data_IF_718922864179
#
_entry.id   IF_718922864179
#
_cell.length_a   1.000
_cell.length_b   1.000
_cell.length_c   1.000
_cell.angle_alpha   90.00
_cell.angle_beta   90.00
_cell.angle_gamma   90.00
#
_symmetry.space_group_name_H-M   'P 1'
#
loop_
_entity.id
_entity.type
_entity.pdbx_description
1 polymer ?
#
# COMPACT_ATOMS: atom_id res chain seq x y z
N UNK A 1 14.63 -1.34 -2.94
CA UNK A 1 14.84 -2.72 -2.02
C UNK A 1 13.83 -4.11 -2.19
N UNK A 2 15.02 -4.67 -2.61
CA UNK A 2 15.03 -6.16 -2.74
C UNK A 2 14.29 -6.72 -1.42
N UNK A 3 13.05 -6.50 -1.41
CA UNK A 3 11.97 -8.08 -0.40
C UNK A 3 12.10 -9.05 -0.65
N UNK A 4 12.80 -10.30 -0.01
CA UNK A 4 13.36 -11.18 -0.53
C UNK A 4 12.34 -12.15 -0.61
N UNK A 5 12.13 -13.36 -1.72
CA UNK A 5 11.19 -14.41 -1.95
C UNK A 5 10.62 -14.59 -1.55
N UNK A 6 9.33 -13.62 -0.90
CA UNK A 6 8.03 -13.80 -0.48
C UNK A 6 7.22 -14.13 -1.43
N UNK A 7 6.05 -14.81 -1.75
CA UNK A 7 5.08 -15.07 -2.00
C UNK A 7 3.89 -14.25 -1.95
N UNK A 8 4.19 -13.01 -2.52
CA UNK A 8 2.98 -11.75 -2.31
C UNK A 8 2.03 -11.69 -3.47
N UNK A 9 0.60 -11.53 -2.62
CA UNK A 9 -0.39 -11.82 -3.76
C UNK A 9 -0.50 -10.63 -3.15
N UNK A 10 -1.75 -9.97 -4.20
CA UNK A 10 -1.97 -8.49 -4.40
C UNK A 10 -3.77 -8.47 -4.34
N UNK A 11 -4.34 -7.58 -4.72
CA UNK A 11 -5.98 -7.56 -4.59
C UNK A 11 -6.35 -7.24 -6.04
N UNK A 12 -5.78 -8.19 -7.10
CA UNK A 12 -5.91 -9.04 -8.35
C UNK A 12 -6.10 -10.41 -7.84
N UNK A 13 -6.15 -10.94 -6.98
CA UNK A 13 -6.00 -12.29 -6.97
C UNK A 13 -6.98 -12.68 -6.01
N UNK A 14 -7.37 -13.83 -6.00
CA UNK A 14 -8.95 -14.32 -5.10
C UNK A 14 -8.52 -14.98 -4.21
N UNK A 15 -8.73 -14.92 -2.98
CA UNK A 15 -8.70 -16.10 -1.92
C UNK A 15 -8.32 -17.88 -2.55
N UNK A 16 -9.06 -18.28 -3.27
CA UNK A 16 -9.19 -19.61 -4.05
C UNK A 16 -7.65 -19.38 -4.55
N UNK A 17 -7.19 -18.34 -5.61
CA UNK A 17 -5.67 -18.54 -6.31
C UNK A 17 -4.85 -18.77 -5.29
N UNK A 18 -5.20 -17.40 -3.98
CA UNK A 18 -4.13 -17.59 -2.89
C UNK A 18 -3.91 -18.78 -2.37
N UNK A 19 -5.20 -19.66 -1.93
CA UNK A 19 -4.86 -21.04 -1.25
C UNK A 19 -3.96 -21.70 -1.85
N UNK A 20 -4.42 -21.76 -3.23
CA UNK A 20 -3.95 -22.83 -4.61
C UNK A 20 -2.50 -22.35 -4.28
N UNK A 21 -2.11 -21.39 -4.78
CA UNK A 21 -0.82 -20.76 -5.39
C UNK A 21 0.51 -20.95 -4.03
N UNK A 22 -0.21 -20.41 -3.27
CA UNK A 22 0.18 -20.23 -1.80
C UNK A 22 0.48 -21.43 -1.18
N UNK A 23 0.16 -22.22 -1.70
CA UNK A 23 0.19 -24.20 -1.12
C UNK A 23 0.25 -23.82 -0.01
N UNK A 24 -0.97 -23.35 0.38
CA UNK A 24 -1.58 -22.82 1.91
C UNK A 24 -2.56 -24.24 2.29
N UNK A 25 -3.35 -24.76 1.32
CA UNK A 25 -4.18 -26.40 1.83
C UNK A 25 -5.46 -26.12 0.84
N UNK A 26 -6.42 -26.88 0.63
CA UNK A 26 -7.56 -27.08 0.01
C UNK A 26 -8.13 -25.43 -0.05
N UNK A 27 -8.59 -25.39 -1.40
CA UNK A 27 -9.24 -24.01 -2.36
C UNK A 27 -10.66 -24.59 -2.25
N UNK A 28 -10.63 -26.22 -2.58
CA UNK A 28 -12.38 -26.47 -2.40
C UNK A 28 -12.76 -26.30 -0.85
N UNK A 29 -12.05 -26.21 0.08
CA UNK A 29 -12.86 -26.26 1.39
C UNK A 29 -13.78 -24.62 1.93
N UNK A 30 -13.31 -23.69 0.54
CA UNK A 30 -13.85 -22.17 0.09
C UNK A 30 -14.98 -22.33 -0.22
N UNK A 31 -15.99 -21.17 0.57
CA UNK A 31 -17.67 -21.57 -0.73
C UNK A 31 -17.41 -20.73 -1.86
N UNK A 32 -18.18 -21.30 -2.56
CA UNK A 32 -18.25 -20.06 -3.82
C UNK A 32 -17.89 -18.81 -4.13
N UNK A 33 -18.53 -18.14 -3.56
CA UNK A 33 -18.52 -16.35 -3.28
C UNK A 33 -17.72 -16.17 -2.42
N UNK A 34 -17.27 -17.17 -1.22
CA UNK A 34 -16.06 -16.62 -0.81
C UNK A 34 -14.65 -16.78 -1.35
N UNK A 35 -14.63 -18.13 -2.16
CA UNK A 35 -13.17 -17.78 -3.21
C UNK A 35 -13.55 -16.58 -4.50
N UNK A 36 -14.25 -15.73 -4.45
CA UNK A 36 -13.91 -14.96 -5.18
C UNK A 36 -13.31 -13.29 -4.33
N UNK A 37 -13.34 -13.55 -3.11
CA UNK A 37 -12.71 -12.12 -2.37
C UNK A 37 -11.32 -12.14 -2.51
N UNK A 38 -10.81 -10.96 -2.15
CA UNK A 38 -9.50 -10.38 -2.78
C UNK A 38 -9.21 -9.74 -1.88
N UNK A 39 -8.69 -10.04 -0.67
CA UNK A 39 -7.81 -8.88 -0.01
C UNK A 39 -6.32 -7.88 -0.40
N UNK A 40 -6.07 -6.90 0.28
CA UNK A 40 -4.98 -5.73 -0.77
C UNK A 40 -3.60 -6.31 -0.66
N UNK A 41 -3.44 -7.07 0.18
CA UNK A 41 -1.89 -7.85 -0.07
C UNK A 41 -2.25 -8.86 1.15
N UNK A 42 -1.40 -10.24 0.39
CA UNK A 42 -1.14 -11.65 1.44
C UNK A 42 0.25 -11.84 0.89
N UNK A 43 1.13 -11.77 2.04
CA UNK A 43 2.29 -12.71 1.84
C UNK A 43 2.02 -14.19 2.48
N UNK A 44 2.27 -15.06 2.12
CA UNK A 44 2.15 -16.30 1.91
C UNK A 44 3.08 -17.26 2.74
N UNK A 45 4.24 -16.55 2.54
CA UNK A 45 5.58 -17.10 3.59
C UNK A 45 5.66 -16.32 4.91
N UNK A 46 5.50 -15.07 5.56
CA UNK A 46 5.07 -14.63 6.46
C UNK A 46 3.50 -15.08 7.12
N UNK A 47 2.78 -15.40 6.26
CA UNK A 47 1.47 -15.89 6.53
C UNK A 47 0.72 -14.67 7.50
N UNK A 48 0.66 -13.19 6.57
CA UNK A 48 -0.02 -12.26 7.15
C UNK A 48 -0.57 -11.80 6.21
N UNK A 49 -1.66 -10.88 6.86
CA UNK A 49 -2.73 -10.34 5.18
C UNK A 49 -2.80 -9.16 6.17
N UNK A 50 -3.10 -7.98 4.60
CA UNK A 50 -3.14 -6.21 5.06
C UNK A 50 -3.93 -5.89 4.28
N UNK A 51 -4.80 -5.24 4.47
CA UNK A 51 -6.05 -4.18 3.95
C UNK A 51 -5.88 -3.11 4.10
N UNK A 52 -5.60 -2.07 2.93
CA UNK A 52 -5.22 -0.32 2.99
C UNK A 52 -5.97 0.23 2.46
N UNK A 53 -6.51 1.38 4.22
CA UNK A 53 -7.25 2.14 4.05
C UNK A 53 -7.24 3.09 3.98
N UNK A 54 -7.34 4.10 3.72
CA UNK A 54 -7.56 5.65 3.63
C UNK A 54 -7.53 5.92 4.93
N UNK A 55 -6.50 7.01 6.10
CA UNK A 55 -6.87 6.89 7.15
C UNK A 55 -7.91 8.16 7.68
N UNK A 56 -9.00 7.53 8.20
CA UNK A 56 -9.97 7.58 8.89
C UNK A 56 -10.49 6.91 9.69
N UNK A 57 -11.27 6.95 10.67
CA UNK A 57 -12.50 5.77 11.19
C UNK A 57 -13.16 5.26 10.32
N UNK A 58 -13.73 5.51 9.60
CA UNK A 58 -15.09 4.81 8.73
C UNK A 58 -14.46 3.81 8.22
N UNK A 59 -12.89 4.20 7.40
CA UNK A 59 -12.32 3.18 6.56
C UNK A 59 -11.31 2.29 7.33
N UNK A 60 -11.14 2.84 8.73
CA UNK A 60 -10.21 2.17 9.61
C UNK A 60 -11.40 0.62 10.23
N UNK A 61 -12.87 0.85 10.42
CA UNK A 61 -13.65 0.07 11.02
C UNK A 61 -14.03 -0.59 9.81
N UNK A 62 -14.36 -0.43 8.41
CA UNK A 62 -14.66 -0.95 7.73
C UNK A 62 -13.08 -2.12 6.88
N UNK A 63 -12.29 -1.98 7.24
CA UNK A 63 -10.78 -2.38 7.24
C UNK A 63 -10.91 -3.67 8.14
N UNK A 64 -11.17 -3.49 9.13
CA UNK A 64 -11.65 -4.35 10.34
C UNK A 64 -12.15 -4.98 10.00
N UNK A 65 -13.18 -4.51 9.47
CA UNK A 65 -14.73 -6.14 9.41
C UNK A 65 -13.36 -6.74 7.94
N UNK A 66 -13.61 -6.48 7.00
CA UNK A 66 -12.60 -7.34 6.02
C UNK A 66 -11.41 -7.87 6.14
N UNK A 67 -10.64 -7.62 7.37
CA UNK A 67 -9.39 -8.47 7.82
C UNK A 67 -9.80 -9.61 8.50
N UNK A 68 -11.02 -9.73 9.51
CA UNK A 68 -11.53 -10.22 9.98
C UNK A 68 -12.37 -11.59 9.43
N UNK A 69 -13.13 -11.08 8.37
CA UNK A 69 -13.44 -12.00 7.46
C UNK A 69 -12.63 -12.76 6.79
N UNK A 70 -11.55 -12.22 6.32
CA UNK A 70 -10.68 -12.71 5.18
C UNK A 70 -9.62 -13.31 5.74
N UNK A 71 -9.35 -13.62 7.48
CA UNK A 71 -8.76 -14.41 8.04
C UNK A 71 -9.48 -15.65 8.64
N UNK A 72 -10.78 -15.53 8.74
CA UNK A 72 -11.50 -16.79 8.81
C UNK A 72 -11.86 -17.22 7.77
N UNK A 73 -12.09 -16.90 6.81
CA UNK A 73 -12.38 -17.74 5.32
C UNK A 73 -10.99 -18.61 5.03
N UNK A 74 -9.56 -17.98 4.81
CA UNK A 74 -8.52 -18.35 4.88
C UNK A 74 -8.56 -19.82 5.62
N UNK A 75 -8.53 -19.48 7.29
CA UNK A 75 -7.90 -19.97 8.26
C UNK A 75 -8.84 -21.43 8.42
N UNK A 76 -9.93 -21.54 7.69
CA UNK A 76 -10.84 -22.49 7.17
C UNK A 76 -10.47 -23.56 6.55
N UNK A 77 -9.39 -22.93 5.56
CA UNK A 77 -9.60 -23.75 4.16
C UNK A 77 -7.41 -23.95 4.47
N UNK A 78 -6.76 -23.44 5.43
CA UNK A 78 -5.60 -23.65 5.50
C UNK A 78 -5.13 -25.21 5.80
N UNK A 79 -3.87 -25.52 5.48
CA UNK A 79 -3.79 -26.49 6.88
C UNK A 79 -3.16 -25.58 8.10
N UNK A 80 -3.43 -26.26 9.31
CA UNK A 80 -3.03 -26.18 10.80
C UNK A 80 -2.11 -25.28 11.05
N UNK A 81 -0.71 -25.41 10.73
CA UNK A 81 0.61 -25.22 10.73
C UNK A 81 0.53 -23.89 9.76
N UNK A 82 -0.44 -23.12 8.85
CA UNK A 82 -0.04 -22.55 7.79
C UNK A 82 -1.32 -21.27 8.07
N UNK A 83 -1.60 -21.22 9.19
CA UNK A 83 -2.89 -20.25 9.80
C UNK A 83 -1.70 -18.56 9.27
N UNK A 84 -2.64 -17.87 8.94
CA UNK A 84 -2.33 -16.74 8.40
C UNK A 84 -3.05 -15.57 9.94
N UNK A 85 -2.78 -14.59 10.17
CA UNK A 85 -2.85 -13.87 10.89
C UNK A 85 -2.84 -12.54 10.35
N UNK A 86 -3.22 -11.24 11.02
CA UNK A 86 -3.45 -9.55 10.81
C UNK A 86 -1.62 -9.41 10.62
N UNK A 87 -1.21 -8.91 9.69
CA UNK A 87 0.10 -8.33 9.93
C UNK A 87 0.68 -7.20 10.94
N UNK A 88 1.61 -7.18 11.25
CA UNK A 88 2.27 -5.46 11.90
C UNK A 88 3.05 -5.16 11.36
N UNK A 89 3.78 -3.70 12.05
CA UNK A 89 4.59 -2.97 12.15
C UNK A 89 5.03 -2.85 10.45
N UNK A 90 3.80 -2.73 9.65
CA UNK A 90 4.05 -2.22 8.27
C UNK A 90 3.69 -0.44 8.30
N UNK A 91 4.90 -0.28 8.48
CA UNK A 91 4.83 1.36 8.24
C UNK A 91 5.92 1.86 7.53
N UNK A 92 5.58 3.27 7.04
CA UNK A 92 6.51 4.30 6.00
C UNK A 92 5.92 5.15 5.50
N UNK A 93 6.91 5.71 4.57
CA UNK A 93 6.86 7.27 4.10
C UNK A 93 7.42 7.32 2.53
N UNK A 94 6.87 8.21 1.59
CA UNK A 94 7.39 8.51 0.22
C UNK A 94 7.09 9.70 -0.36
N UNK A 95 7.82 10.33 -0.60
CA UNK A 95 8.13 11.33 -1.12
C UNK A 95 7.83 11.93 -2.94
N UNK A 96 6.98 12.65 -3.32
CA UNK A 96 7.26 13.00 -4.66
C UNK A 96 7.09 14.55 -4.47
N UNK A 97 8.39 14.79 -5.81
CA UNK A 97 8.08 16.01 -6.04
C UNK A 97 8.23 16.70 -7.01
N UNK A 98 7.47 17.02 -7.60
CA UNK A 98 7.55 17.77 -9.01
C UNK A 98 8.24 18.88 -9.41
N UNK A 99 8.53 19.40 -10.59
CA UNK A 99 9.34 20.15 -11.51
C UNK A 99 9.26 21.44 -10.45
N UNK A 100 10.47 21.96 -10.71
CA UNK A 100 11.07 23.38 -10.22
C UNK A 100 10.63 23.98 -9.07
N UNK A 101 10.96 23.11 -7.79
CA UNK A 101 10.55 23.41 -6.50
C UNK A 101 9.10 23.42 -6.56
N UNK A 102 8.29 22.50 -7.27
CA UNK A 102 6.82 22.00 -6.96
C UNK A 102 6.30 21.94 -6.11
N UNK A 103 4.98 21.18 -6.68
CA UNK A 103 4.08 20.82 -5.25
C UNK A 103 4.94 19.14 -4.75
N UNK A 104 5.18 19.35 -3.41
CA UNK A 104 5.49 18.00 -3.24
C UNK A 104 4.69 17.22 -2.14
N UNK A 105 4.17 16.01 -2.53
CA UNK A 105 3.34 15.15 -2.09
C UNK A 105 4.21 14.07 -1.69
N UNK A 106 3.47 13.91 -0.01
CA UNK A 106 3.98 12.77 1.45
C UNK A 106 3.18 12.07 1.01
N UNK A 107 3.08 10.64 0.68
CA UNK A 107 2.05 9.38 1.34
C UNK A 107 2.94 8.99 2.33
N UNK A 108 2.41 8.97 3.76
CA UNK A 108 2.78 7.90 4.43
C UNK A 108 1.42 6.73 4.82
N UNK A 109 1.77 5.85 5.59
CA UNK A 109 1.31 4.48 5.40
C UNK A 109 1.85 4.25 7.14
N UNK A 110 0.89 3.44 7.82
CA UNK A 110 1.31 2.87 9.11
C UNK A 110 0.25 1.77 9.22
N UNK A 111 0.20 0.78 10.33
CA UNK A 111 -0.62 -0.58 10.33
C UNK A 111 -1.06 -0.16 12.28
N UNK A 112 -1.94 0.37 12.32
CA UNK A 112 -2.26 0.69 13.96
C UNK A 112 -3.18 -0.11 14.62
N UNK A 113 -3.68 -1.07 14.00
CA UNK A 113 -4.29 -2.59 14.05
C UNK A 113 -3.47 -3.75 12.77
N UNK A 114 -3.73 -5.04 13.59
CA UNK A 114 -3.60 -6.50 13.14
C UNK A 114 -4.03 -5.85 11.62
N UNK A 115 -3.15 -6.06 10.61
CA UNK A 115 -3.95 -6.37 9.04
C UNK A 115 -4.43 -4.89 8.59
N UNK A 116 -4.81 -3.99 9.38
CA UNK A 116 -5.21 -2.47 8.78
C UNK A 116 -4.03 -1.84 8.33
N UNK A 117 -3.91 -1.51 7.28
CA UNK A 117 -2.79 -0.34 7.47
C UNK A 117 -3.56 0.87 6.61
N UNK A 118 -3.74 2.11 7.40
CA UNK A 118 -3.73 3.21 6.87
C UNK A 118 -3.12 4.42 5.96
N UNK A 119 -3.55 4.93 5.02
CA UNK A 119 -2.53 5.38 4.10
C UNK A 119 -3.05 7.03 4.24
N UNK A 120 -2.12 7.93 4.40
CA UNK A 120 -2.56 9.33 4.08
C UNK A 120 -1.55 10.33 3.08
N UNK A 121 -2.06 10.86 2.16
CA UNK A 121 -1.54 11.98 1.25
C UNK A 121 -1.94 13.01 1.98
N UNK A 122 -0.12 13.72 2.00
CA UNK A 122 -0.06 15.69 2.08
C UNK A 122 0.20 16.01 1.35
N UNK A 123 -0.09 17.14 1.20
CA UNK A 123 0.59 18.16 0.29
C UNK A 123 1.47 19.10 1.06
N UNK A 124 2.17 19.61 0.54
CA UNK A 124 3.38 20.70 0.40
C UNK A 124 3.48 22.07 -0.39
N UNK A 125 2.91 22.96 -0.54
CA UNK A 125 2.50 24.10 -1.72
C UNK A 125 4.14 23.92 -1.98
N UNK A 126 4.00 24.34 -3.28
CA UNK A 126 5.16 25.02 -3.93
C UNK A 126 5.55 26.17 -3.62
N UNK A 127 6.99 25.96 -3.54
CA UNK A 127 7.94 27.34 -2.79
C UNK A 127 9.21 27.18 -3.53
N UNK A 128 9.34 28.14 -4.98
CA UNK A 128 10.67 28.28 -5.41
C UNK A 128 11.49 28.54 -5.19
N UNK A 129 12.87 28.43 -5.20
CA UNK A 129 13.92 28.01 -4.67
C UNK A 129 14.11 27.92 -3.03
N UNK A 130 13.35 27.19 -2.29
CA UNK A 130 12.81 26.43 -1.07
C UNK A 130 14.19 25.04 -1.33
N UNK A 131 15.04 25.03 -0.15
CA UNK A 131 15.44 23.91 -0.01
C UNK A 131 14.85 22.46 0.24
N UNK A 132 14.88 21.46 0.54
CA UNK A 132 14.13 20.30 0.88
C UNK A 132 14.25 20.15 2.34
N UNK A 133 14.92 20.83 3.21
CA UNK A 133 14.13 20.79 4.25
C UNK A 133 13.35 21.80 5.00
N UNK A 134 13.48 23.34 4.07
CA UNK A 134 12.18 24.41 4.47
C UNK A 134 10.92 24.05 3.50
N UNK A 135 11.07 22.81 2.60
CA UNK A 135 9.25 22.52 2.18
C UNK A 135 9.27 21.56 3.21
N UNK A 136 9.77 20.45 3.93
CA UNK A 136 9.70 19.85 4.74
C UNK A 136 9.06 20.28 6.16
N UNK A 137 9.78 21.20 6.32
CA UNK A 137 9.09 22.18 7.41
C UNK A 137 7.92 23.06 7.22
N UNK A 138 7.11 22.55 5.68
CA UNK A 138 6.40 23.39 5.60
C UNK A 138 5.17 22.50 6.24
N UNK A 139 4.12 23.55 6.99
CA UNK A 139 2.60 23.08 6.90
C UNK A 139 2.12 21.90 6.27
N UNK A 140 1.53 20.94 6.71
CA UNK A 140 1.44 19.32 5.58
C UNK A 140 -0.69 20.14 5.32
N UNK A 141 -0.65 20.26 4.23
CA UNK A 141 -2.28 20.15 3.72
C UNK A 141 -2.74 18.85 2.86
N UNK A 142 -4.01 18.59 3.28
CA UNK A 142 -4.90 17.49 2.81
C UNK A 142 -4.82 18.12 0.95
N UNK A 143 -4.08 17.03 0.32
CA UNK A 143 -4.37 16.68 -0.85
C UNK A 143 -5.54 17.06 -1.73
N UNK A 144 -5.39 18.12 -2.33
CA UNK A 144 -6.57 18.48 -3.06
C UNK A 144 -7.17 17.83 -4.00
N UNK A 145 -8.77 17.23 -4.38
CA UNK A 145 -9.25 16.45 -5.25
C UNK A 145 -8.45 17.03 -6.89
N UNK A 146 -8.22 18.33 -7.22
CA UNK A 146 -7.81 18.69 -8.78
C UNK A 146 -6.62 18.40 -9.20
N UNK A 147 -5.34 17.63 -7.67
CA UNK A 147 -3.97 17.96 -7.96
C UNK A 147 -4.31 16.36 -7.82
N UNK A 148 -5.14 15.43 -7.63
CA UNK A 148 -4.55 14.04 -7.77
C UNK A 148 -5.76 13.95 -9.07
N UNK A 149 -6.44 14.31 -9.79
CA UNK A 149 -7.47 14.22 -11.07
C UNK A 149 -6.40 14.74 -12.30
N UNK A 150 -5.09 15.64 -11.41
CA UNK A 150 -4.27 16.59 -12.58
C UNK A 150 -2.90 15.54 -12.78
N UNK A 151 -2.22 15.30 -11.79
CA UNK A 151 -1.21 14.19 -11.38
C UNK A 151 -1.10 12.78 -10.76
N UNK A 152 -2.57 12.48 -10.68
CA UNK A 152 -2.47 11.06 -9.65
C UNK A 152 -2.07 9.77 -10.61
N UNK A 153 -2.38 10.17 -11.96
CA UNK A 153 -1.85 9.05 -12.87
C UNK A 153 -0.45 8.64 -13.00
N UNK A 154 -0.11 10.29 -13.31
CA UNK A 154 1.67 10.67 -13.56
C UNK A 154 2.16 9.92 -12.12
N UNK A 155 2.30 10.57 -10.49
CA UNK A 155 2.50 9.72 -9.07
C UNK A 155 2.22 8.75 -9.22
N UNK A 156 1.80 7.59 -9.84
CA UNK A 156 1.63 6.09 -10.01
C UNK A 156 2.67 5.52 -10.63
N UNK A 157 2.23 6.33 -11.76
CA UNK A 157 3.83 5.79 -13.09
C UNK A 157 5.22 5.94 -12.49
N UNK A 158 5.33 7.04 -11.64
CA UNK A 158 6.76 7.53 -11.13
C UNK A 158 7.23 6.43 -9.97
N UNK A 159 6.05 6.34 -9.26
CA UNK A 159 6.29 5.48 -8.46
C UNK A 159 6.86 3.48 -8.94
N UNK A 160 5.80 3.43 -9.93
CA UNK A 160 6.59 2.19 -10.15
C UNK A 160 7.52 1.94 -11.10
N UNK A 161 7.84 2.86 -11.73
CA UNK A 161 9.46 3.38 -12.28
C UNK A 161 10.32 3.32 -11.36
N UNK A 162 10.00 3.93 -10.20
CA UNK A 162 11.26 3.96 -8.98
C UNK A 162 11.68 2.84 -8.55
N UNK A 163 10.52 2.24 -7.50
CA UNK A 163 10.51 0.73 -7.30
C UNK A 163 9.61 -0.62 -8.14
N UNK A 164 9.19 -0.39 -9.33
CA UNK A 164 8.50 -1.51 -9.74
C UNK A 164 8.78 -2.08 -10.79
N UNK A 165 10.48 -1.18 -11.03
CA UNK A 165 10.76 -1.77 -12.49
C UNK A 165 10.23 -1.33 -13.80
N UNK A 166 9.12 -0.05 -13.78
CA UNK A 166 8.18 0.01 -14.83
C UNK A 166 9.18 1.31 -15.58
N UNK A 167 8.66 1.83 -16.68
CA UNK A 167 9.15 3.08 -17.30
C UNK A 167 8.98 4.07 -16.56
N UNK A 168 10.11 5.21 -16.70
CA UNK A 168 9.48 6.53 -16.43
C UNK A 168 8.93 7.36 -17.69
N UNK A 169 7.76 8.07 -16.62
CA UNK A 169 6.68 8.53 -17.86
C UNK A 169 7.85 9.64 -18.25
N UNK A 170 7.42 10.27 -19.95
CA UNK A 170 8.35 10.95 -20.48
C UNK A 170 7.52 12.08 -20.16
N UNK A 171 6.71 12.85 -19.42
CA UNK A 171 6.84 13.76 -19.32
C UNK A 171 6.23 14.11 -17.12
N UNK A 172 7.41 12.90 -16.75
CA UNK A 172 7.56 13.43 -15.27
C UNK A 172 8.84 13.93 -15.46
N UNK A 173 8.87 15.24 -14.64
CA UNK A 173 10.04 15.87 -14.20
C UNK A 173 10.12 15.66 -13.03
N UNK A 174 10.99 15.37 -11.90
CA UNK A 174 10.68 15.23 -10.27
C UNK A 174 11.43 13.93 -10.05
N UNK A 175 11.04 13.71 -8.21
CA UNK A 175 12.03 13.02 -8.06
C UNK A 175 11.34 12.14 -7.27
N UNK A 176 11.04 11.01 -7.13
CA UNK A 176 10.17 9.86 -5.52
C UNK A 176 12.00 9.56 -5.04
N UNK A 177 11.35 9.60 -3.63
CA UNK A 177 12.53 9.15 -2.71
C UNK A 177 11.74 8.45 -1.76
N UNK A 178 12.76 7.81 -0.30
CA UNK A 178 12.10 7.25 0.85
C UNK A 178 13.08 8.40 1.98
N UNK A 179 12.28 8.35 2.63
CA UNK A 179 13.44 8.95 4.01
C UNK A 179 14.74 8.70 4.32
N UNK A 180 14.73 7.53 3.76
CA UNK A 180 16.45 7.47 4.02
C UNK A 180 16.97 7.90 2.70
N UNK A 181 16.76 8.03 1.87
CA UNK A 181 17.44 8.94 0.74
C UNK A 181 17.55 10.51 0.78
N UNK A 182 17.07 11.29 1.94
CA UNK A 182 16.82 12.52 2.26
C UNK A 182 18.13 13.40 3.19
N UNK A 183 19.23 12.52 2.95
CA UNK A 183 20.23 12.82 4.18
C UNK A 183 21.19 13.68 3.55
#
# INVERSE_FOLDING_TARGET
MQHPSSVVFLNTVSLSTIVKEGRLGDPERLSEFVRLLRPDITDTRLLVLFEIKPNNEESRREGRGLVGRYLAALNAAVEPDKKLVGGTDFEGSLFLEFENGGALWHLSWRTPEPGVTLYRWNYRRKKPNASWKERAAQKAEELPREEIALRGELAEQAIQAAYGRGEWPSVFQGQVYLPVDCR
#
